data_IF_561845363115
#
_entry.id   IF_561845363115
#
_cell.length_a   1.000
_cell.length_b   1.000
_cell.length_c   1.000
_cell.angle_alpha   90.00
_cell.angle_beta   90.00
_cell.angle_gamma   90.00
#
_symmetry.space_group_name_H-M   'P 1'
#
loop_
_entity.id
_entity.type
_entity.pdbx_description
1 polymer ?
#
# COMPACT_ATOMS: atom_id res chain seq x y z
N UNK A 1 -68.72 17.60 14.55
CA UNK A 1 -68.66 17.01 15.32
C UNK A 1 -69.16 15.50 15.63
N UNK A 2 -68.46 14.68 16.34
CA UNK A 2 -68.60 13.48 16.81
C UNK A 2 -69.37 12.24 16.11
N UNK A 3 -68.98 11.23 16.30
CA UNK A 3 -69.38 9.63 16.90
C UNK A 3 -70.50 8.91 16.11
N UNK A 4 -69.68 8.00 15.66
CA UNK A 4 -70.27 6.22 15.79
C UNK A 4 -71.15 5.56 16.07
N UNK A 5 -71.59 4.74 15.22
CA UNK A 5 -72.42 3.46 15.48
C UNK A 5 -72.29 2.42 14.64
N UNK A 6 -71.90 1.22 14.15
CA UNK A 6 -71.86 -0.11 14.91
C UNK A 6 -73.48 -0.69 14.52
N UNK A 7 -73.20 -1.88 14.46
CA UNK A 7 -74.34 -3.28 14.18
C UNK A 7 -74.72 -3.18 12.93
N UNK A 8 -75.04 -4.30 11.88
CA UNK A 8 -74.79 -6.20 12.63
C UNK A 8 -75.10 -6.91 11.28
N UNK A 9 -75.30 -8.24 11.33
CA UNK A 9 -75.08 -9.32 12.11
C UNK A 9 -75.24 -10.37 11.39
N UNK A 10 -74.82 -11.72 11.62
CA UNK A 10 -74.78 -13.37 11.10
C UNK A 10 -74.35 -13.83 10.41
N UNK A 11 -73.88 -15.28 10.86
CA UNK A 11 -74.18 -15.71 12.09
C UNK A 11 -73.22 -17.58 11.94
N UNK A 12 -72.96 -17.86 12.94
CA UNK A 12 -72.08 -19.33 13.29
C UNK A 12 -72.84 -20.72 12.85
N UNK A 13 -71.37 -21.13 12.23
CA UNK A 13 -71.37 -22.15 11.99
C UNK A 13 -70.07 -23.25 12.64
N UNK A 14 -70.42 -23.45 13.83
CA UNK A 14 -68.81 -23.97 14.91
C UNK A 14 -69.14 -25.81 14.33
N UNK A 15 -67.89 -26.09 13.30
CA UNK A 15 -67.65 -27.61 14.26
C UNK A 15 -65.93 -27.64 14.17
N UNK A 16 -65.65 -28.38 15.47
CA UNK A 16 -64.48 -28.64 15.96
C UNK A 16 -64.54 -29.97 15.42
N UNK A 17 -62.93 -30.23 15.07
CA UNK A 17 -62.31 -31.57 15.59
C UNK A 17 -60.79 -31.66 14.43
N UNK A 18 -59.82 -31.82 15.53
CA UNK A 18 -58.65 -32.84 15.85
C UNK A 18 -57.54 -32.48 13.98
N UNK A 19 -56.62 -32.11 14.41
CA UNK A 19 -55.71 -32.08 13.40
C UNK A 19 -54.37 -33.59 13.44
N UNK A 20 -53.17 -33.93 13.06
CA UNK A 20 -52.59 -33.37 12.36
C UNK A 20 -52.27 -34.26 10.72
N UNK A 21 -51.53 -34.19 9.60
CA UNK A 21 -50.48 -34.73 9.34
C UNK A 21 -50.02 -34.04 8.16
N UNK A 22 -48.54 -34.55 8.03
CA UNK A 22 -47.22 -33.79 7.46
C UNK A 22 -47.55 -34.04 5.47
N UNK A 23 -47.12 -33.30 4.94
CA UNK A 23 -47.02 -33.65 3.30
C UNK A 23 -45.84 -33.08 3.13
N UNK A 24 -44.70 -34.04 3.04
CA UNK A 24 -43.22 -34.27 2.58
C UNK A 24 -43.28 -33.45 0.91
N UNK A 25 -42.94 -32.15 0.70
CA UNK A 25 -42.72 -31.59 -0.22
C UNK A 25 -41.19 -32.39 -0.97
N UNK A 26 -41.62 -33.33 -1.95
CA UNK A 26 -40.08 -33.92 -2.35
C UNK A 26 -38.95 -33.39 -2.92
N UNK A 27 -37.61 -33.53 -2.86
CA UNK A 27 -36.50 -32.58 -3.04
C UNK A 27 -36.42 -33.04 -4.58
N UNK A 28 -36.33 -31.59 -5.43
CA UNK A 28 -35.25 -31.56 -6.55
C UNK A 28 -34.79 -31.93 -6.87
N UNK A 29 -34.68 -33.51 -8.03
CA UNK A 29 -33.98 -34.04 -8.83
C UNK A 29 -32.91 -33.52 -9.84
N UNK A 30 -31.77 -32.96 -9.48
CA UNK A 30 -30.81 -32.55 -10.09
C UNK A 30 -30.40 -33.75 -11.44
N UNK A 31 -30.27 -33.19 -12.36
CA UNK A 31 -29.66 -33.80 -13.46
C UNK A 31 -28.36 -34.30 -13.12
N UNK A 32 -28.22 -35.38 -13.63
CA UNK A 32 -27.05 -36.39 -13.28
C UNK A 32 -25.65 -35.19 -13.68
N UNK A 33 -24.90 -35.00 -13.19
CA UNK A 33 -23.42 -34.46 -13.72
C UNK A 33 -22.88 -35.11 -14.46
N UNK A 34 -23.00 -34.92 -15.66
CA UNK A 34 -21.57 -35.13 -17.03
C UNK A 34 -20.04 -35.64 -15.87
N UNK A 35 -19.64 -36.73 -16.47
CA UNK A 35 -17.94 -37.40 -15.80
C UNK A 35 -17.42 -36.28 -17.10
N UNK A 36 -16.67 -35.37 -16.09
CA UNK A 36 -15.55 -34.85 -16.96
C UNK A 36 -14.30 -35.51 -16.31
N UNK A 37 -13.57 -36.11 -17.21
CA UNK A 37 -12.57 -36.82 -16.80
C UNK A 37 -11.59 -35.94 -16.21
N UNK A 38 -11.75 -35.79 -14.83
CA UNK A 38 -10.46 -34.96 -14.08
C UNK A 38 -9.83 -35.78 -13.61
N UNK A 39 -8.98 -35.78 -13.89
CA UNK A 39 -7.47 -37.07 -13.45
C UNK A 39 -6.91 -36.57 -11.83
N UNK A 40 -8.43 -37.21 -10.94
CA UNK A 40 -7.83 -37.28 -9.60
C UNK A 40 -6.49 -38.01 -9.23
N UNK A 41 -5.50 -37.43 -9.85
CA UNK A 41 -4.21 -37.45 -9.13
C UNK A 41 -4.32 -36.84 -7.66
N UNK A 42 -3.98 -37.04 -6.31
CA UNK A 42 -4.08 -36.57 -5.26
C UNK A 42 -2.67 -36.09 -5.03
N UNK A 43 -2.71 -35.02 -5.23
CA UNK A 43 -1.36 -34.56 -5.36
C UNK A 43 -1.37 -33.98 -3.44
N UNK A 44 -0.93 -34.27 -2.62
CA UNK A 44 -0.89 -33.66 -1.69
C UNK A 44 0.56 -32.75 -1.75
N UNK A 45 -0.24 -31.36 -2.22
CA UNK A 45 0.22 -29.98 -1.84
C UNK A 45 0.04 -29.56 -0.73
N UNK A 46 1.11 -30.12 0.47
CA UNK A 46 1.46 -29.48 1.75
C UNK A 46 1.06 -27.85 1.66
N UNK A 47 0.56 -27.02 2.55
CA UNK A 47 1.11 -25.55 3.13
C UNK A 47 2.52 -25.67 2.95
N UNK A 48 3.45 -26.34 3.05
CA UNK A 48 4.41 -26.32 3.09
C UNK A 48 5.20 -26.07 1.67
N UNK A 49 4.69 -26.80 0.81
CA UNK A 49 4.78 -27.08 -0.83
C UNK A 49 4.62 -25.61 -1.48
N UNK A 50 3.63 -25.42 -1.05
CA UNK A 50 3.70 -23.71 -1.98
C UNK A 50 3.91 -22.95 -1.53
N UNK A 51 4.51 -23.20 -0.21
CA UNK A 51 5.54 -21.55 0.50
C UNK A 51 7.11 -22.20 0.30
N UNK A 52 7.20 -23.15 0.00
CA UNK A 52 8.87 -23.75 -0.61
C UNK A 52 8.90 -22.78 -1.46
N UNK A 53 9.99 -22.16 -1.95
CA UNK A 53 10.48 -21.34 -3.46
C UNK A 53 10.96 -22.97 -3.69
N UNK A 54 10.99 -23.20 -4.51
CA UNK A 54 12.16 -24.28 -5.05
C UNK A 54 13.17 -23.92 -5.34
N UNK A 55 14.38 -23.91 -4.66
CA UNK A 55 15.45 -23.40 -4.23
C UNK A 55 16.41 -23.62 -5.83
N UNK A 56 16.05 -23.45 -6.69
CA UNK A 56 17.00 -22.75 -7.29
C UNK A 56 17.78 -21.90 -7.37
N UNK A 57 19.09 -22.47 -6.87
CA UNK A 57 20.03 -21.05 -6.59
C UNK A 57 19.83 -19.73 -6.98
N UNK A 58 19.26 -18.86 -6.29
CA UNK A 58 18.95 -17.67 -6.65
C UNK A 58 20.36 -17.15 -7.79
N UNK A 59 20.06 -17.06 -8.69
CA UNK A 59 20.91 -16.31 -9.62
C UNK A 59 21.23 -15.15 -9.26
N UNK A 60 22.50 -15.16 -8.28
CA UNK A 60 23.08 -13.63 -7.94
C UNK A 60 23.61 -13.05 -9.13
N UNK A 61 22.55 -12.45 -9.65
CA UNK A 61 23.23 -11.09 -10.81
C UNK A 61 23.87 -9.97 -9.86
N UNK A 62 25.41 -9.57 -10.54
CA UNK A 62 26.61 -9.05 -9.80
C UNK A 62 26.04 -7.28 -9.90
N UNK A 63 26.35 -6.81 -9.02
CA UNK A 63 26.39 -5.03 -8.71
C UNK A 63 26.86 -4.70 -9.92
N UNK A 64 26.86 -3.55 -10.36
CA UNK A 64 27.51 -2.65 -10.98
C UNK A 64 28.42 -1.74 -10.30
N UNK A 65 29.08 -2.06 -9.71
CA UNK A 65 30.03 -1.33 -8.46
C UNK A 65 30.09 0.50 -8.88
N UNK A 66 30.76 0.45 -9.95
CA UNK A 66 30.78 1.56 -10.70
C UNK A 66 29.43 2.55 -11.00
N UNK A 67 28.65 1.85 -11.37
CA UNK A 67 27.20 2.47 -11.51
C UNK A 67 26.91 2.89 -10.00
N UNK A 68 26.50 1.95 -9.59
CA UNK A 68 26.32 2.32 -7.51
C UNK A 68 26.90 3.41 -7.07
N UNK A 69 28.17 3.71 -6.98
CA UNK A 69 29.19 4.87 -6.76
C UNK A 69 28.47 5.71 -7.50
N UNK A 70 28.59 6.02 -8.86
CA UNK A 70 28.12 6.91 -9.68
C UNK A 70 26.59 7.55 -9.43
N UNK A 71 25.69 6.86 -9.03
CA UNK A 71 24.22 6.86 -8.34
C UNK A 71 23.82 7.43 -6.99
N UNK A 72 24.93 7.39 -6.33
CA UNK A 72 25.03 7.74 -4.99
C UNK A 72 25.54 8.77 -4.51
N UNK A 73 26.81 9.21 -5.81
CA UNK A 73 27.61 10.36 -5.18
C UNK A 73 26.48 11.97 -6.81
N UNK A 74 25.98 11.30 -7.64
CA UNK A 74 25.54 12.06 -8.47
C UNK A 74 24.21 13.08 -7.97
N UNK A 75 24.06 13.87 -8.60
CA UNK A 75 23.10 14.89 -8.30
C UNK A 75 22.41 15.44 -9.81
N UNK A 76 21.09 15.33 -9.60
CA UNK A 76 20.86 15.95 -11.14
C UNK A 76 20.92 17.78 -10.79
N UNK A 77 20.57 18.02 -12.20
CA UNK A 77 21.28 19.45 -12.43
C UNK A 77 20.43 20.66 -11.36
N UNK A 78 21.40 21.36 -10.84
CA UNK A 78 20.98 22.59 -9.91
C UNK A 78 19.63 23.19 -10.43
N UNK A 79 18.39 23.72 -9.97
CA UNK A 79 17.56 24.36 -10.19
C UNK A 79 17.84 25.66 -10.41
N UNK A 80 16.91 26.61 -11.54
CA UNK A 80 17.66 27.89 -11.62
C UNK A 80 16.79 28.75 -10.38
N UNK A 81 16.28 28.21 -9.75
CA UNK A 81 15.33 29.36 -7.98
C UNK A 81 15.60 28.71 -6.98
N UNK A 82 15.92 28.69 -6.09
CA UNK A 82 16.33 28.07 -4.35
C UNK A 82 14.92 28.01 -4.10
N UNK A 83 14.93 26.21 -3.79
CA UNK A 83 13.46 26.06 -3.26
C UNK A 83 13.24 26.58 -1.97
N UNK A 84 12.04 27.09 -1.94
CA UNK A 84 12.03 28.13 -0.30
C UNK A 84 10.81 28.13 0.37
N UNK A 85 9.50 26.93 -0.34
CA UNK A 85 8.52 26.42 -0.09
C UNK A 85 7.47 25.63 -0.88
N UNK A 86 6.38 25.35 -0.02
CA UNK A 86 5.97 23.64 -0.46
C UNK A 86 5.41 24.10 -2.40
N UNK A 87 5.29 24.94 -2.73
CA UNK A 87 4.91 24.88 -4.09
C UNK A 87 6.63 24.83 -5.04
N UNK A 88 7.39 25.58 -4.74
CA UNK A 88 8.94 25.44 -5.01
C UNK A 88 9.62 24.21 -5.21
N UNK A 89 8.59 23.50 -3.84
CA UNK A 89 9.39 21.70 -3.64
C UNK A 89 9.07 20.88 -4.24
N UNK A 90 6.97 21.08 -4.30
CA UNK A 90 6.77 20.55 -5.41
C UNK A 90 6.95 20.44 -6.98
N UNK A 91 7.47 21.72 -7.33
CA UNK A 91 7.72 21.72 -9.02
C UNK A 91 9.01 21.38 -9.49
N UNK A 92 9.83 21.21 -8.22
CA UNK A 92 11.57 20.75 -8.14
C UNK A 92 10.95 19.13 -8.92
N UNK A 93 10.40 18.35 -7.74
CA UNK A 93 9.87 17.02 -7.89
C UNK A 93 9.27 16.85 -8.98
N UNK A 94 8.03 17.48 -9.43
CA UNK A 94 6.51 17.04 -10.31
C UNK A 94 7.62 16.48 -12.16
N UNK A 95 8.84 16.98 -12.65
CA UNK A 95 9.68 16.36 -13.39
C UNK A 95 9.88 15.15 -13.51
N UNK A 96 10.47 15.12 -11.93
CA UNK A 96 10.57 13.25 -11.92
C UNK A 96 9.77 12.38 -11.81
N UNK A 97 8.52 12.62 -11.26
CA UNK A 97 7.17 12.11 -11.15
C UNK A 97 6.63 11.72 -11.96
N UNK A 98 6.48 13.00 -13.03
CA UNK A 98 6.24 12.60 -14.57
C UNK A 98 6.62 11.34 -15.42
N UNK A 99 7.99 11.46 -14.95
CA UNK A 99 8.86 10.73 -15.81
C UNK A 99 9.05 9.13 -15.21
N UNK A 100 8.33 9.19 -14.15
CA UNK A 100 8.23 8.01 -13.28
C UNK A 100 7.31 7.01 -13.90
N UNK A 101 6.08 8.37 -13.49
CA UNK A 101 4.52 7.98 -14.33
C UNK A 101 4.86 7.68 -16.00
N UNK A 102 5.53 8.28 -16.42
CA UNK A 102 5.84 7.49 -17.96
C UNK A 102 5.81 6.20 -17.74
N UNK A 103 7.26 5.89 -17.61
CA UNK A 103 7.84 4.49 -17.46
C UNK A 103 6.89 3.29 -16.74
N UNK A 104 5.76 3.93 -15.54
CA UNK A 104 4.43 3.11 -15.20
C UNK A 104 3.48 3.12 -16.18
N UNK A 105 3.47 3.92 -17.11
CA UNK A 105 2.37 3.65 -18.02
C UNK A 105 2.57 2.94 -18.84
N UNK A 106 3.95 2.60 -19.51
CA UNK A 106 4.62 1.61 -20.62
C UNK A 106 4.84 0.21 -19.81
N UNK A 107 3.79 0.33 -18.75
CA UNK A 107 4.15 -0.93 -17.97
C UNK A 107 5.41 -1.42 -16.56
N UNK A 108 6.22 -0.23 -16.34
CA UNK A 108 6.76 -0.19 -15.13
C UNK A 108 8.44 -1.06 -15.87
N UNK A 109 9.13 -1.61 -14.44
CA UNK A 109 10.39 -1.89 -15.11
C UNK A 109 9.69 -3.69 -14.88
N UNK A 110 9.09 -4.18 -13.72
CA UNK A 110 8.37 -4.99 -14.81
C UNK A 110 7.98 -5.38 -15.93
N UNK A 111 7.11 -4.85 -16.20
CA UNK A 111 6.86 -4.69 -17.48
C UNK A 111 8.04 -4.94 -18.89
N UNK A 112 9.10 -4.19 -18.43
CA UNK A 112 10.21 -4.26 -19.02
C UNK A 112 10.68 -5.76 -18.96
N UNK A 113 10.58 -6.40 -17.90
CA UNK A 113 11.51 -8.16 -17.76
C UNK A 113 10.38 -8.96 -18.17
N UNK A 114 8.94 -8.81 -18.30
CA UNK A 114 7.93 -10.16 -18.60
C UNK A 114 7.65 -9.71 -20.05
N UNK A 115 8.10 -8.59 -21.09
CA UNK A 115 8.53 -8.55 -22.02
C UNK A 115 9.85 -9.69 -22.79
N UNK A 116 10.96 -10.15 -22.21
CA UNK A 116 11.76 -10.55 -23.02
C UNK A 116 11.40 -11.84 -22.35
N UNK A 117 11.85 -13.05 -23.01
CA UNK A 117 12.26 -14.47 -22.31
C UNK A 117 14.09 -14.27 -21.67
N UNK A 118 14.02 -13.36 -22.43
CA UNK A 118 15.87 -13.64 -21.57
C UNK A 118 15.67 -13.30 -20.15
N UNK A 119 15.07 -12.39 -19.91
CA UNK A 119 15.39 -11.86 -18.34
C UNK A 119 13.89 -12.18 -17.71
N UNK A 120 12.80 -12.48 -18.32
CA UNK A 120 11.77 -12.63 -17.40
C UNK A 120 11.60 -13.76 -16.12
N UNK A 121 12.36 -14.64 -16.20
CA UNK A 121 12.89 -15.00 -14.71
C UNK A 121 13.52 -14.33 -13.90
N UNK A 122 13.36 -12.90 -13.91
CA UNK A 122 14.14 -11.97 -12.83
C UNK A 122 13.11 -10.88 -12.44
N UNK A 123 12.05 -11.06 -13.09
CA UNK A 123 10.78 -10.27 -13.39
C UNK A 123 10.10 -9.42 -11.74
N UNK A 124 10.79 -9.83 -10.70
CA UNK A 124 10.95 -9.89 -9.25
C UNK A 124 11.30 -8.60 -8.89
N UNK A 125 12.12 -8.48 -9.48
CA UNK A 125 13.65 -6.97 -9.89
C UNK A 125 12.49 -5.81 -10.17
N UNK A 126 12.36 -6.17 -11.37
CA UNK A 126 11.53 -5.26 -11.78
C UNK A 126 10.06 -4.37 -10.61
N UNK A 127 9.41 -5.33 -10.62
CA UNK A 127 8.32 -5.02 -9.59
C UNK A 127 8.71 -4.44 -8.28
N UNK A 128 9.95 -4.63 -7.60
CA UNK A 128 10.34 -4.38 -6.84
C UNK A 128 11.30 -2.87 -6.65
N UNK A 129 11.58 -2.42 -8.29
CA UNK A 129 12.33 -0.99 -8.49
C UNK A 129 10.44 -0.53 -8.85
N UNK A 130 9.85 -0.76 -9.27
CA UNK A 130 8.23 -0.16 -9.66
C UNK A 130 7.90 0.19 -8.39
N UNK A 131 7.54 -0.57 -7.19
CA UNK A 131 7.38 -0.41 -5.91
C UNK A 131 8.23 0.43 -5.17
N UNK A 132 9.16 0.16 -4.75
CA UNK A 132 10.20 1.00 -4.22
C UNK A 132 10.97 2.46 -4.69
N UNK A 133 10.46 2.72 -5.48
CA UNK A 133 10.96 3.75 -6.51
C UNK A 133 9.22 4.76 -5.90
N UNK A 134 8.52 4.29 -6.52
CA UNK A 134 7.22 4.67 -6.02
C UNK A 134 7.12 5.07 -4.87
N UNK A 135 7.54 4.42 -3.62
CA UNK A 135 7.69 4.82 -1.61
C UNK A 135 8.70 5.72 -2.23
N UNK A 136 10.10 5.51 -2.43
CA UNK A 136 10.81 6.72 -2.39
C UNK A 136 10.33 8.17 -3.32
N UNK A 137 9.75 8.29 -4.18
CA UNK A 137 9.34 9.46 -4.88
C UNK A 137 7.79 10.37 -4.18
N UNK A 138 6.91 9.21 -3.78
CA UNK A 138 5.76 9.75 -2.57
C UNK A 138 6.45 10.10 -1.54
N UNK A 139 7.33 9.60 -0.50
CA UNK A 139 7.97 9.88 0.67
C UNK A 139 8.57 11.73 0.04
N UNK A 140 9.22 11.55 -0.60
CA UNK A 140 9.97 13.34 -0.89
C UNK A 140 8.55 13.95 -1.53
N UNK A 141 7.58 13.65 -1.92
CA UNK A 141 6.06 14.32 -1.96
C UNK A 141 5.41 14.60 -0.96
N UNK A 142 5.52 14.00 -0.06
CA UNK A 142 5.39 13.74 1.64
C UNK A 142 5.89 14.67 2.21
N UNK A 143 7.36 14.66 2.08
CA UNK A 143 8.34 15.56 2.83
C UNK A 143 8.24 17.40 2.38
N UNK A 144 7.89 17.76 0.79
CA UNK A 144 7.17 18.82 0.25
C UNK A 144 6.15 19.27 1.20
N UNK A 145 5.49 18.75 0.92
CA UNK A 145 3.92 18.74 1.83
C UNK A 145 3.87 19.15 3.25
N UNK A 146 4.83 18.40 3.91
CA UNK A 146 4.47 18.77 5.65
C UNK A 146 5.89 19.27 6.16
N UNK A 147 7.02 19.87 5.18
CA UNK A 147 8.17 20.27 5.31
C UNK A 147 8.03 21.12 6.85
N UNK A 148 6.70 21.73 7.27
CA UNK A 148 6.38 23.01 8.01
C UNK A 148 5.61 22.51 9.02
N UNK A 149 5.27 21.22 9.18
CA UNK A 149 4.12 20.16 10.03
C UNK A 149 3.75 19.32 9.33
N UNK A 150 3.47 18.63 10.07
CA UNK A 150 2.34 16.99 9.27
C UNK A 150 1.42 17.27 10.36
N UNK A 151 -0.07 17.38 9.13
CA UNK A 151 -1.29 17.83 9.27
C UNK A 151 -1.38 16.62 10.41
N UNK A 152 -2.65 16.56 11.45
CA UNK A 152 -3.31 15.32 12.18
C UNK A 152 -3.91 14.70 11.76
N UNK A 153 -4.42 14.03 10.65
CA UNK A 153 -5.39 13.14 10.63
C UNK A 153 -6.62 13.10 11.18
N UNK A 154 -7.90 11.91 10.88
CA UNK A 154 -9.51 13.17 12.24
C UNK A 154 -9.15 11.93 12.93
N UNK A 155 -8.52 10.82 12.96
CA UNK A 155 -8.32 9.57 13.75
C UNK A 155 -7.62 10.31 15.13
N UNK A 156 -6.03 10.60 14.43
CA UNK A 156 -5.26 11.16 15.29
C UNK A 156 -6.13 12.36 16.36
N UNK A 157 -6.58 13.30 16.02
CA UNK A 157 -6.98 14.14 16.26
C UNK A 157 -7.97 14.15 16.92
N UNK A 158 -9.20 13.37 17.10
CA UNK A 158 -9.95 12.47 17.75
C UNK A 158 -9.25 11.78 18.86
N UNK A 159 -8.52 10.99 18.93
CA UNK A 159 -7.59 10.19 20.06
C UNK A 159 -7.05 11.02 21.17
N UNK A 160 -6.00 12.46 20.53
CA UNK A 160 -5.55 13.16 20.84
C UNK A 160 -6.99 13.93 22.11
N UNK A 161 -7.81 14.00 21.61
CA UNK A 161 -9.10 14.85 22.47
C UNK A 161 -9.41 14.48 23.38
N UNK A 162 -9.76 12.58 23.09
CA UNK A 162 -10.22 11.76 24.19
C UNK A 162 -8.66 12.18 25.38
N UNK A 163 -7.43 11.63 24.84
CA UNK A 163 -6.32 11.56 26.03
C UNK A 163 -6.40 12.77 26.73
N UNK A 164 -6.28 13.97 25.77
CA UNK A 164 -6.49 15.32 26.88
C UNK A 164 -7.85 15.64 27.62
N UNK A 165 -8.66 14.63 27.38
CA UNK A 165 -9.94 14.24 28.27
C UNK A 165 -9.62 13.80 29.63
N UNK A 166 -9.63 12.60 29.26
CA UNK A 166 -9.36 11.32 30.45
C UNK A 166 -8.04 10.92 30.15
N UNK A 167 -7.04 11.05 29.79
CA UNK A 167 -5.62 10.70 29.91
C UNK A 167 -5.85 9.31 28.99
N UNK A 168 -4.37 9.07 29.00
CA UNK A 168 -4.07 7.87 28.01
C UNK A 168 -4.62 6.44 28.49
N UNK A 169 -4.67 5.86 29.46
CA UNK A 169 -4.64 4.67 30.10
C UNK A 169 -6.46 4.54 29.99
N UNK A 170 -7.05 5.45 30.24
CA UNK A 170 -8.63 5.51 30.55
C UNK A 170 -9.31 6.19 29.13
N UNK A 171 -8.28 6.36 27.99
CA UNK A 171 -8.63 6.24 26.67
C UNK A 171 -8.47 4.91 25.76
N UNK A 172 -7.66 4.49 26.55
CA UNK A 172 -7.60 3.03 25.28
C UNK A 172 -8.65 1.93 26.31
N UNK A 173 -8.86 1.92 27.74
CA UNK A 173 -9.81 1.19 28.38
C UNK A 173 -11.53 1.69 27.78
N UNK A 174 -11.54 3.10 27.17
CA UNK A 174 -12.58 3.87 26.76
C UNK A 174 -12.78 2.97 25.30
N UNK A 175 -11.70 2.85 23.91
CA UNK A 175 -11.96 1.88 23.02
C UNK A 175 -12.15 0.61 22.70
N UNK A 176 -11.71 -0.03 24.16
CA UNK A 176 -11.54 -1.67 24.42
C UNK A 176 -13.47 -1.83 24.96
N UNK A 177 -13.25 -1.43 25.91
CA UNK A 177 -14.61 -1.87 26.68
C UNK A 177 -15.64 -1.11 26.62
N UNK A 178 -15.40 -0.05 26.07
CA UNK A 178 -17.03 0.80 25.33
C UNK A 178 -17.50 0.72 24.24
N UNK A 179 -16.07 0.89 23.69
CA UNK A 179 -16.14 0.72 21.94
C UNK A 179 -15.94 -0.88 21.25
N UNK A 180 -15.38 -1.65 21.91
CA UNK A 180 -15.16 -2.71 21.66
C UNK A 180 -14.06 -3.04 20.66
N UNK A 181 -12.81 -2.04 20.36
CA UNK A 181 -12.30 -2.23 19.48
C UNK A 181 -11.25 -3.22 19.63
N UNK A 182 -10.42 -3.95 18.89
CA UNK A 182 -9.24 -4.72 19.37
C UNK A 182 -7.95 -3.88 19.95
N UNK A 183 -7.55 -4.54 21.08
CA UNK A 183 -6.62 -3.92 22.29
C UNK A 183 -5.14 -3.33 21.12
N UNK A 184 -5.17 -4.67 20.17
CA UNK A 184 -3.79 -3.80 19.05
C UNK A 184 -3.94 -2.81 18.51
N UNK A 185 -4.98 -3.07 17.69
CA UNK A 185 -5.53 -1.71 17.20
C UNK A 185 -5.52 -0.33 17.88
N UNK A 186 -6.06 -0.34 18.92
CA UNK A 186 -5.95 1.03 19.60
C UNK A 186 -4.53 1.60 20.02
N UNK A 187 -3.62 0.44 20.97
CA UNK A 187 -2.49 0.79 20.67
C UNK A 187 -1.45 1.58 19.82
N UNK A 188 -2.07 0.68 18.05
CA UNK A 188 -1.31 1.24 17.33
C UNK A 188 -2.50 3.19 17.04
N UNK A 189 -3.29 2.93 17.29
CA UNK A 189 -4.08 4.95 17.52
C UNK A 189 -3.29 5.33 18.71
N UNK A 190 -3.35 4.92 19.66
CA UNK A 190 -2.71 5.50 20.28
C UNK A 190 -1.02 6.30 19.97
N UNK A 191 -0.18 5.04 19.72
CA UNK A 191 1.11 5.87 18.87
C UNK A 191 1.33 6.39 17.97
N UNK A 192 -0.01 6.15 17.18
CA UNK A 192 0.16 6.94 15.86
C UNK A 192 -0.22 8.58 16.14
N UNK A 193 -1.22 8.85 16.95
CA UNK A 193 -1.73 10.17 18.03
C UNK A 193 -0.91 10.91 18.57
N UNK A 194 0.18 10.50 19.40
CA UNK A 194 1.10 10.77 20.13
C UNK A 194 2.21 11.14 18.99
N UNK A 195 2.78 10.38 17.54
CA UNK A 195 3.21 10.61 16.80
C UNK A 195 3.00 11.60 15.83
N UNK A 196 1.59 11.79 15.54
CA UNK A 196 1.16 13.03 14.81
C UNK A 196 1.20 14.39 15.43
N UNK A 197 0.84 14.60 17.10
CA UNK A 197 0.90 15.40 17.91
C UNK A 197 2.71 15.89 17.95
N UNK A 198 3.72 15.16 18.11
CA UNK A 198 4.82 15.12 18.18
C UNK A 198 5.59 15.94 16.85
N UNK A 199 4.89 15.34 15.72
CA UNK A 199 5.33 15.91 13.97
C UNK A 199 4.81 17.38 13.66
N UNK A 200 3.56 17.71 14.38
CA UNK A 200 2.41 18.78 13.77
C UNK A 200 3.24 20.07 14.12
N UNK A 201 4.52 20.09 14.81
CA UNK A 201 5.06 21.47 14.20
C UNK A 201 7.24 20.80 14.02
N UNK A 202 6.72 19.57 13.72
CA UNK A 202 8.33 19.49 13.06
C UNK A 202 8.43 20.42 11.82
N UNK A 203 9.69 20.89 11.74
CA UNK A 203 10.37 21.77 10.94
C UNK A 203 11.52 21.02 9.92
N UNK A 204 11.18 21.06 8.23
CA UNK A 204 12.20 20.34 7.86
C UNK A 204 12.63 21.43 6.98
N UNK A 205 13.87 21.57 6.44
CA UNK A 205 14.45 22.65 5.61
C UNK A 205 14.28 22.62 4.32
N UNK A 206 13.60 23.43 3.31
CA UNK A 206 13.55 23.14 1.86
C UNK A 206 14.97 22.65 1.55
N UNK A 207 15.71 23.27 1.58
CA UNK A 207 17.09 22.73 1.65
C UNK A 207 17.38 21.81 1.53
N UNK A 208 16.84 20.94 2.65
CA UNK A 208 17.25 19.52 2.73
C UNK A 208 16.50 18.82 1.33
N UNK A 209 15.30 19.06 1.70
CA UNK A 209 15.20 18.15 0.66
C UNK A 209 14.99 18.68 -0.37
N UNK A 210 15.31 19.46 -1.39
CA UNK A 210 15.94 19.95 -2.44
C UNK A 210 17.23 19.05 -2.86
N UNK A 211 18.20 18.95 -1.70
CA UNK A 211 19.18 17.82 -1.83
C UNK A 211 18.71 16.72 -2.28
N UNK A 212 17.97 16.07 -1.63
CA UNK A 212 17.22 14.74 -1.62
C UNK A 212 16.78 14.62 -3.00
N UNK A 213 15.69 15.42 -3.96
CA UNK A 213 15.32 15.29 -4.77
C UNK A 213 16.31 15.37 -5.90
N UNK A 214 17.47 15.96 -6.28
CA UNK A 214 18.38 16.49 -6.73
C UNK A 214 19.10 15.03 -6.63
N UNK A 215 19.33 14.32 -5.48
CA UNK A 215 19.83 13.19 -5.30
C UNK A 215 19.12 12.02 -5.98
N UNK A 216 17.76 12.04 -5.86
CA UNK A 216 16.99 10.80 -6.56
C UNK A 216 16.65 10.76 -8.14
N UNK A 217 17.21 12.05 -8.42
CA UNK A 217 16.76 12.39 -9.85
C UNK A 217 18.03 11.18 -11.00
N UNK A 218 19.02 10.77 -10.42
CA UNK A 218 19.80 10.11 -11.44
C UNK A 218 19.23 8.22 -11.44
N UNK A 219 18.01 8.35 -10.55
CA UNK A 219 17.56 7.05 -10.11
C UNK A 219 16.47 6.97 -10.85
N UNK A 220 15.73 7.95 -10.96
CA UNK A 220 14.34 8.06 -12.44
C UNK A 220 14.72 8.35 -13.49
N UNK A 221 16.05 8.70 -13.57
CA UNK A 221 16.53 8.40 -15.35
C UNK A 221 17.24 7.42 -15.93
N UNK A 222 17.89 6.86 -14.89
CA UNK A 222 18.16 5.33 -14.86
C UNK A 222 17.54 4.42 -15.31
N UNK A 223 15.50 4.49 -14.56
CA UNK A 223 14.56 4.19 -14.44
C UNK A 223 14.14 4.03 -16.28
N UNK A 224 14.00 5.38 -16.72
CA UNK A 224 14.01 5.84 -18.05
C UNK A 224 14.56 5.48 -18.84
N UNK A 225 16.14 5.29 -18.64
CA UNK A 225 17.06 4.81 -19.67
C UNK A 225 17.03 2.98 -19.67
N UNK A 226 16.46 2.22 -18.92
CA UNK A 226 16.40 1.01 -18.62
C UNK A 226 15.07 0.34 -19.35
N UNK A 227 13.65 1.69 -19.57
CA UNK A 227 12.74 1.69 -20.27
C UNK A 227 12.72 1.26 -21.97
N UNK A 228 14.14 2.05 -22.57
CA UNK A 228 14.34 2.67 -23.56
C UNK A 228 15.08 1.21 -24.68
N UNK A 229 16.29 0.59 -23.43
CA UNK A 229 16.79 -0.60 -24.01
C UNK A 229 16.17 -1.47 -24.49
N UNK A 230 16.13 -1.51 -25.78
CA UNK A 230 15.77 -2.59 -26.79
C UNK A 230 16.73 -4.01 -26.12
N UNK A 231 16.08 -5.07 -25.74
CA UNK A 231 16.82 -6.17 -25.06
C UNK A 231 17.35 -6.92 -26.21
N UNK A 232 18.45 -7.31 -26.20
CA UNK A 232 19.00 -8.44 -27.10
C UNK A 232 20.06 -9.54 -25.97
N UNK A 233 20.33 -10.27 -26.32
CA UNK A 233 21.34 -11.75 -25.64
C UNK A 233 22.78 -10.78 -25.66
N UNK A 234 23.30 -9.89 -25.93
CA UNK A 234 24.39 -9.01 -26.19
C UNK A 234 24.64 -8.25 -25.28
N UNK A 235 23.54 -7.56 -24.35
CA UNK A 235 23.18 -6.23 -23.39
C UNK A 235 22.46 -7.10 -21.85
N UNK A 236 22.05 -8.29 -22.33
CA UNK A 236 21.20 -8.53 -21.09
C UNK A 236 22.35 -8.52 -19.79
N UNK A 237 22.96 -9.35 -19.08
CA UNK A 237 24.19 -9.65 -18.47
C UNK A 237 24.37 -7.71 -17.73
N UNK A 238 24.45 -6.75 -18.56
CA UNK A 238 24.60 -5.20 -18.04
C UNK A 238 22.85 -5.08 -18.08
N UNK A 239 21.99 -5.13 -18.18
CA UNK A 239 20.84 -4.86 -18.41
C UNK A 239 20.41 -5.29 -17.22
N UNK A 240 20.43 -6.31 -16.91
CA UNK A 240 20.82 -7.03 -14.67
C UNK A 240 20.83 -6.50 -14.34
N UNK A 241 22.83 -6.45 -14.53
CA UNK A 241 23.12 -5.71 -13.74
C UNK A 241 22.99 -4.33 -13.00
N UNK A 242 22.82 -3.00 -14.45
CA UNK A 242 22.17 -2.34 -14.02
C UNK A 242 20.75 -2.41 -13.01
N UNK A 243 19.70 -2.96 -13.58
CA UNK A 243 18.77 -3.12 -13.11
C UNK A 243 18.80 -3.34 -11.09
N UNK A 244 19.78 -4.42 -10.54
CA UNK A 244 19.39 -5.19 -9.76
C UNK A 244 20.41 -3.66 -8.99
N UNK A 245 21.44 -2.62 -9.64
CA UNK A 245 22.26 -1.68 -8.96
C UNK A 245 20.69 -0.59 -8.53
N UNK A 246 20.19 -0.45 -9.41
CA UNK A 246 19.38 0.52 -9.17
C UNK A 246 18.23 -0.10 -8.13
N UNK A 247 18.06 -1.42 -7.95
CA UNK A 247 17.37 -1.71 -7.20
C UNK A 247 17.61 -1.32 -5.39
N UNK A 248 18.98 -2.11 -5.51
CA UNK A 248 20.23 -1.61 -4.16
C UNK A 248 20.00 -0.34 -3.74
N UNK A 249 20.32 0.43 -4.74
CA UNK A 249 20.47 2.17 -4.37
C UNK A 249 19.19 2.84 -4.28
N UNK A 250 17.95 2.10 -4.54
CA UNK A 250 16.60 2.81 -3.79
C UNK A 250 16.57 2.39 -2.74
N UNK A 251 16.97 0.95 -2.33
CA UNK A 251 16.37 0.08 -1.00
C UNK A 251 17.57 0.90 -0.08
N UNK A 252 18.43 0.95 -0.59
CA UNK A 252 19.56 1.91 0.26
C UNK A 252 18.78 3.54 0.90
N UNK A 253 18.62 4.33 -0.22
CA UNK A 253 18.04 5.27 -0.20
C UNK A 253 16.88 5.45 1.00
N UNK A 254 15.55 4.24 0.59
CA UNK A 254 14.97 4.20 1.70
C UNK A 254 15.23 3.85 3.37
N UNK A 255 16.13 3.41 3.12
CA UNK A 255 16.61 2.69 4.95
C UNK A 255 17.29 3.48 5.20
N UNK A 256 18.21 4.42 4.81
CA UNK A 256 19.55 5.24 5.51
C UNK A 256 19.25 6.26 5.36
N UNK A 257 18.43 6.76 4.50
CA UNK A 257 18.27 8.36 4.10
C UNK A 257 17.11 8.67 5.34
N UNK A 258 17.28 9.41 6.59
CA UNK A 258 16.72 10.08 7.46
C UNK A 258 15.27 10.24 7.58
N UNK A 259 15.53 11.26 6.21
CA UNK A 259 14.41 12.01 6.47
C UNK A 259 13.13 11.37 5.02
N UNK A 260 13.94 10.54 4.18
CA UNK A 260 13.19 9.74 4.15
C UNK A 260 12.22 8.73 4.73
N UNK A 261 13.12 8.31 5.65
CA UNK A 261 12.97 6.76 6.66
C UNK A 261 11.16 7.88 7.57
N UNK A 262 11.82 8.61 8.18
CA UNK A 262 10.54 9.69 8.80
C UNK A 262 9.49 9.99 7.47
N UNK A 263 9.20 10.39 6.81
CA UNK A 263 8.28 10.48 6.14
C UNK A 263 7.36 9.24 5.15
N UNK A 264 8.40 7.86 5.47
CA UNK A 264 7.47 6.82 5.34
C UNK A 264 6.70 6.35 6.61
N UNK A 265 7.18 7.12 8.09
CA UNK A 265 6.68 6.37 9.07
C UNK A 265 5.57 7.66 9.28
N UNK A 266 5.77 8.94 9.04
CA UNK A 266 4.52 9.93 8.84
C UNK A 266 3.54 9.58 8.00
N UNK A 267 3.98 8.74 6.95
CA UNK A 267 2.43 8.57 5.71
C UNK A 267 1.71 6.70 6.52
N UNK A 268 2.10 6.61 7.42
CA UNK A 268 1.57 5.17 7.78
C UNK A 268 0.25 5.36 8.42
N UNK A 269 -0.62 4.76 7.70
CA UNK A 269 -1.86 4.81 8.49
C UNK A 269 -1.98 3.63 9.30
N UNK A 270 -2.57 4.00 10.86
CA UNK A 270 -3.20 2.62 11.35
C UNK A 270 -4.54 1.97 10.87
N UNK A 271 -4.79 0.96 11.36
CA UNK A 271 -6.36 0.07 10.51
C UNK A 271 -7.57 1.01 11.22
N UNK A 272 -8.45 1.40 10.36
CA UNK A 272 -9.74 2.61 10.13
C UNK A 272 -10.88 1.79 11.30
N UNK A 273 -10.89 2.23 12.70
CA UNK A 273 -11.89 1.38 13.16
C UNK A 273 -12.80 1.16 13.23
N UNK A 274 -13.68 0.22 13.31
CA UNK A 274 -14.86 -0.45 13.28
C UNK A 274 -15.82 -0.01 12.83
N UNK A 275 -16.04 1.17 13.93
CA UNK A 275 -17.11 2.06 14.07
C UNK A 275 -16.70 3.20 13.72
N UNK A 276 -16.70 4.32 12.66
CA UNK A 276 -16.70 5.33 12.65
C UNK A 276 -17.02 6.36 13.53
N UNK A 277 -18.55 6.32 13.45
CA UNK A 277 -19.47 6.99 14.21
C UNK A 277 -18.90 6.88 15.77
N UNK A 278 -18.60 7.97 16.72
CA UNK A 278 -17.82 8.06 17.84
C UNK A 278 -17.52 9.61 17.85
#
# INVERSE_FOLDING_TARGET
MLKSGVFGLIGCLLLTACGPDQSAEEPLRLPEREKTWVRTEQVEITKHDVLSPKSGAAIHIPINEALQNQLMQTRGPAPQSPVKDMASCLALLEPLDKTRMLVQREGGAWGMFERSTLIRPYSNNGMQIDSNLNKLVFSLRHLCQTAQGVPQNPLALKVNALIARMGKDQTREHFIEVVGEAPEDVDLWLKHAEFSRKNATRKVPYAEIQALILKTQPLIDLYKNLLDRKMEESNKDTFLSDSVTLLTVIKERLAAEPRVVMAMQEDTQPPLPTRWEM
#
